data_IF_347224203099
#
_entry.id   IF_347224203099
#
_cell.length_a   1.000
_cell.length_b   1.000
_cell.length_c   1.000
_cell.angle_alpha   90.00
_cell.angle_beta   90.00
_cell.angle_gamma   90.00
#
_symmetry.space_group_name_H-M   'P 1'
#
loop_
_entity.id
_entity.type
_entity.pdbx_description
1 polymer ?
#
# COMPACT_ATOMS: atom_id res chain seq x y z
N UNK A 1 -22.58 66.67 45.27
CA UNK A 1 -23.13 66.99 44.01
C UNK A 1 -22.22 66.08 42.58
N UNK A 2 -22.45 64.93 42.76
CA UNK A 2 -22.04 64.33 41.77
C UNK A 2 -22.77 63.20 40.29
N UNK A 3 -22.92 63.85 39.68
CA UNK A 3 -23.67 63.23 38.25
C UNK A 3 -22.62 61.97 37.71
N UNK A 4 -23.19 60.62 38.12
CA UNK A 4 -22.74 59.75 37.38
C UNK A 4 -23.44 59.23 35.79
N UNK A 5 -22.59 59.67 34.79
CA UNK A 5 -23.66 58.98 33.56
C UNK A 5 -23.09 57.89 33.45
N UNK A 6 -24.05 57.01 32.88
CA UNK A 6 -23.84 55.39 32.72
C UNK A 6 -24.01 55.20 31.51
N UNK A 7 -22.73 54.86 30.58
CA UNK A 7 -23.43 54.43 29.59
C UNK A 7 -23.48 53.25 29.15
N UNK A 8 -24.56 52.90 28.25
CA UNK A 8 -24.97 51.70 27.72
C UNK A 8 -24.80 51.76 26.46
N UNK A 9 -24.00 50.54 25.93
CA UNK A 9 -23.42 50.34 24.71
C UNK A 9 -24.54 48.78 24.66
N UNK A 10 -25.09 49.97 23.07
CA UNK A 10 -26.46 48.94 22.06
C UNK A 10 -25.71 47.34 21.74
N UNK A 11 -25.35 46.52 22.04
CA UNK A 11 -24.58 44.93 21.11
C UNK A 11 -26.19 44.86 20.71
N UNK A 12 -26.19 45.14 19.18
CA UNK A 12 -27.54 44.59 18.31
C UNK A 12 -26.98 44.22 17.38
N UNK A 13 -26.71 43.23 17.20
CA UNK A 13 -26.20 42.07 16.00
C UNK A 13 -27.42 41.11 15.44
N UNK A 14 -28.55 42.11 15.00
CA UNK A 14 -29.55 41.45 14.60
C UNK A 14 -29.53 41.11 13.28
N UNK A 15 -28.88 39.85 13.48
CA UNK A 15 -28.52 39.20 11.84
C UNK A 15 -29.90 38.58 11.15
N UNK A 16 -30.02 38.94 9.82
CA UNK A 16 -31.14 39.01 9.30
C UNK A 16 -31.99 36.97 9.60
N UNK A 17 -33.22 36.66 9.78
CA UNK A 17 -33.44 35.39 9.80
C UNK A 17 -32.84 34.86 8.51
N UNK A 18 -32.66 34.88 7.09
CA UNK A 18 -32.17 34.67 5.81
C UNK A 18 -30.61 34.68 6.47
N UNK A 19 -29.63 35.62 6.78
CA UNK A 19 -28.42 35.56 7.04
C UNK A 19 -28.01 34.39 7.50
N UNK A 20 -28.99 33.81 8.68
CA UNK A 20 -28.79 32.46 9.64
C UNK A 20 -28.88 31.00 9.12
N UNK A 21 -29.84 31.03 8.17
CA UNK A 21 -29.96 29.93 6.85
C UNK A 21 -28.89 30.12 6.16
N UNK A 22 -28.42 30.62 5.60
CA UNK A 22 -27.40 30.78 4.59
C UNK A 22 -26.16 30.71 5.62
N UNK A 23 -25.99 31.11 6.81
CA UNK A 23 -24.17 30.63 7.45
C UNK A 23 -24.58 28.75 7.80
N UNK A 24 -25.76 28.51 8.34
CA UNK A 24 -25.97 27.50 8.84
C UNK A 24 -25.45 26.49 7.32
N UNK A 25 -25.87 26.55 6.47
CA UNK A 25 -25.95 25.87 5.42
C UNK A 25 -24.82 25.66 4.33
N UNK A 26 -23.94 27.18 5.05
CA UNK A 26 -22.79 26.84 4.17
C UNK A 26 -21.85 26.54 5.26
N UNK A 27 -21.94 26.45 6.61
CA UNK A 27 -21.22 25.61 7.68
C UNK A 27 -20.83 24.40 7.80
N UNK A 28 -22.65 23.78 7.39
CA UNK A 28 -22.91 22.48 6.89
C UNK A 28 -22.62 21.85 6.13
N UNK A 29 -22.87 22.39 4.77
CA UNK A 29 -22.02 22.15 3.77
C UNK A 29 -20.80 21.69 3.26
N UNK A 30 -19.71 22.60 4.34
CA UNK A 30 -18.37 22.78 4.23
C UNK A 30 -17.66 21.38 4.64
N UNK A 31 -18.60 21.13 6.02
CA UNK A 31 -18.29 20.29 7.37
C UNK A 31 -18.61 19.04 6.32
N UNK A 32 -19.08 18.96 5.44
CA UNK A 32 -19.26 17.67 4.75
C UNK A 32 -18.62 17.10 3.71
N UNK A 33 -18.35 18.27 2.87
CA UNK A 33 -17.14 17.82 1.87
C UNK A 33 -16.03 17.91 2.44
N UNK A 34 -15.59 18.79 3.38
CA UNK A 34 -14.23 18.25 4.39
C UNK A 34 -14.14 16.96 5.02
N UNK A 35 -15.04 16.40 5.20
CA UNK A 35 -15.61 15.02 5.56
C UNK A 35 -15.15 13.60 4.54
N UNK A 36 -15.82 14.03 3.85
CA UNK A 36 -16.08 13.26 2.33
C UNK A 36 -14.33 12.83 2.00
N UNK A 37 -13.95 14.31 1.33
CA UNK A 37 -12.38 14.46 1.30
C UNK A 37 -11.73 13.86 1.85
N UNK A 38 -11.86 14.10 3.48
CA UNK A 38 -10.73 13.44 4.43
C UNK A 38 -10.94 11.57 4.40
N UNK A 39 -12.58 11.21 4.20
CA UNK A 39 -12.88 9.79 4.23
C UNK A 39 -12.03 9.03 2.62
N UNK A 40 -12.71 9.75 1.75
CA UNK A 40 -11.45 9.72 0.43
C UNK A 40 -10.19 9.22 0.39
N UNK A 41 -9.42 10.75 0.78
CA UNK A 41 -7.99 10.35 1.17
C UNK A 41 -7.40 9.63 2.38
N UNK A 42 -8.18 9.20 3.42
CA UNK A 42 -7.90 8.19 4.39
C UNK A 42 -8.22 6.99 3.32
N UNK A 43 -9.17 6.88 2.54
CA UNK A 43 -9.60 4.95 2.08
C UNK A 43 -7.75 5.14 1.27
N UNK A 44 -7.70 5.78 0.24
CA UNK A 44 -6.56 5.78 -0.79
C UNK A 44 -5.14 5.82 0.05
N UNK A 45 -4.87 6.45 1.18
CA UNK A 45 -3.94 6.09 1.73
C UNK A 45 -3.97 4.85 3.01
N UNK A 46 -4.82 4.26 3.09
CA UNK A 46 -4.94 2.88 3.68
C UNK A 46 -4.72 2.03 2.44
N UNK A 47 -5.50 2.19 1.38
CA UNK A 47 -5.35 1.22 0.22
C UNK A 47 -3.80 1.23 -0.25
N UNK A 48 -2.88 2.71 -0.14
CA UNK A 48 -1.49 2.74 -0.36
C UNK A 48 -1.12 1.31 0.62
N UNK A 49 -0.73 1.93 1.95
CA UNK A 49 -0.13 1.08 2.85
C UNK A 49 -0.18 -0.69 2.61
N UNK A 50 -1.43 -1.15 2.71
CA UNK A 50 -1.98 -2.53 2.14
C UNK A 50 -0.81 -3.42 1.06
N UNK A 51 -1.10 -2.58 0.16
CA UNK A 51 -0.52 -2.57 -1.05
C UNK A 51 1.26 -2.78 -1.03
N UNK A 52 1.55 -1.93 0.03
CA UNK A 52 3.21 -2.27 0.38
C UNK A 52 3.20 -3.40 0.95
N UNK A 53 2.29 -3.20 2.78
CA UNK A 53 2.45 -4.68 3.24
C UNK A 53 2.51 -6.26 2.69
N UNK A 54 1.58 -5.86 1.47
CA UNK A 54 1.45 -7.58 0.83
C UNK A 54 2.99 -7.47 0.04
N UNK A 55 2.97 -6.82 -0.57
CA UNK A 55 4.79 -6.96 -1.18
C UNK A 55 5.52 -7.11 -0.67
N UNK A 56 5.78 -6.44 0.81
CA UNK A 56 6.59 -6.76 1.26
C UNK A 56 6.73 -8.27 2.38
N UNK A 57 5.63 -8.57 2.52
CA UNK A 57 5.02 -9.86 3.23
C UNK A 57 5.49 -10.72 1.57
N UNK A 58 5.47 -10.85 0.47
CA UNK A 58 5.46 -11.26 -0.56
C UNK A 58 6.91 -11.82 -0.44
N UNK A 59 8.02 -10.65 -0.65
CA UNK A 59 9.33 -10.96 -1.02
C UNK A 59 9.90 -11.15 0.29
N UNK A 60 9.15 -11.08 1.68
CA UNK A 60 9.76 -11.86 2.73
C UNK A 60 9.61 -13.68 2.57
N UNK A 61 8.49 -13.91 2.32
CA UNK A 61 7.93 -15.52 2.05
C UNK A 61 9.16 -15.87 0.93
N UNK A 62 9.08 -15.18 -0.36
CA UNK A 62 10.06 -15.81 -1.29
C UNK A 62 11.37 -15.88 -0.54
N UNK A 63 11.93 -14.30 -0.06
CA UNK A 63 13.37 -14.90 0.42
C UNK A 63 13.30 -16.36 1.14
N UNK A 64 12.16 -16.18 2.10
CA UNK A 64 12.64 -17.24 3.10
C UNK A 64 12.38 -18.38 2.20
N UNK A 65 11.40 -18.74 1.41
CA UNK A 65 11.62 -20.01 0.31
C UNK A 65 13.09 -20.39 0.04
N UNK A 66 13.76 -19.12 -0.68
CA UNK A 66 15.23 -19.52 -1.37
C UNK A 66 16.11 -19.72 -0.64
N UNK A 67 15.97 -19.21 0.67
CA UNK A 67 17.04 -19.44 1.82
C UNK A 67 17.04 -20.92 1.90
N UNK A 68 16.08 -21.79 2.10
CA UNK A 68 15.95 -22.52 2.03
C UNK A 68 16.05 -24.21 1.52
N UNK A 69 15.83 -23.40 -0.30
CA UNK A 69 16.64 -24.04 -1.48
C UNK A 69 17.67 -23.82 -1.53
N UNK A 70 18.24 -23.17 -1.28
CA UNK A 70 19.58 -22.69 -1.31
C UNK A 70 20.40 -23.42 0.41
N UNK A 71 19.33 -23.72 1.31
CA UNK A 71 20.30 -24.73 2.17
C UNK A 71 20.54 -26.01 1.60
N UNK A 72 19.06 -27.07 1.32
CA UNK A 72 18.70 -27.74 0.77
C UNK A 72 20.11 -28.58 -0.37
N UNK A 73 20.29 -27.42 -1.08
CA UNK A 73 20.91 -27.54 -2.58
C UNK A 73 22.44 -27.39 -2.03
N UNK A 74 22.81 -27.27 -0.59
CA UNK A 74 24.30 -26.99 -0.26
C UNK A 74 24.93 -25.85 -1.29
N UNK A 75 24.47 -24.61 -0.93
CA UNK A 75 24.51 -23.66 -2.26
C UNK A 75 24.70 -23.48 -3.15
N UNK A 76 23.21 -24.48 -4.33
CA UNK A 76 23.27 -24.57 -5.26
C UNK A 76 24.93 -25.54 -6.03
N UNK A 77 25.82 -25.86 -5.29
CA UNK A 77 27.06 -26.42 -5.40
C UNK A 77 26.87 -27.83 -6.42
N UNK A 78 26.11 -28.69 -6.19
CA UNK A 78 25.79 -29.82 -7.42
C UNK A 78 24.83 -29.59 -8.90
N UNK A 79 25.74 -29.07 -9.66
CA UNK A 79 24.45 -29.16 -10.56
C UNK A 79 24.46 -30.61 -11.51
N UNK A 80 23.05 -30.66 -12.07
CA UNK A 80 22.53 -31.76 -11.97
C UNK A 80 22.71 -31.55 -14.43
N UNK A 81 22.20 -30.13 -14.14
CA UNK A 81 22.21 -29.89 -16.05
C UNK A 81 22.05 -28.54 -15.86
N UNK A 82 22.43 -27.73 -17.39
CA UNK A 82 22.05 -26.80 -17.88
C UNK A 82 21.34 -26.68 -18.97
N UNK A 83 20.18 -25.57 -19.36
CA UNK A 83 19.64 -25.82 -20.58
C UNK A 83 18.53 -24.02 -20.92
N UNK A 84 18.10 -23.73 -22.01
CA UNK A 84 17.53 -22.50 -22.21
C UNK A 84 16.60 -22.14 -20.91
N UNK A 85 16.25 -22.91 -19.85
CA UNK A 85 15.26 -22.89 -19.16
C UNK A 85 16.21 -22.81 -17.93
N UNK A 86 17.43 -22.29 -17.32
CA UNK A 86 18.17 -22.24 -16.29
C UNK A 86 18.83 -23.12 -16.15
N UNK A 87 19.52 -23.85 -14.68
CA UNK A 87 20.21 -24.19 -14.21
C UNK A 87 19.33 -25.38 -13.34
N UNK A 88 19.63 -26.67 -13.45
CA UNK A 88 19.06 -27.68 -12.36
C UNK A 88 19.94 -28.14 -11.77
N UNK A 89 19.64 -28.35 -10.26
CA UNK A 89 20.65 -28.49 -9.08
C UNK A 89 19.87 -29.50 -8.05
N UNK A 90 21.37 -30.20 -7.84
CA UNK A 90 20.71 -31.82 -6.67
C UNK A 90 20.41 -30.56 -5.26
N UNK A 91 19.55 -31.25 -4.39
CA UNK A 91 19.56 -31.08 -3.02
C UNK A 91 19.00 -32.23 -2.41
N UNK A 92 18.93 -31.58 -1.18
CA UNK A 92 18.44 -32.56 -0.03
C UNK A 92 17.83 -32.38 0.96
N UNK A 93 16.24 -32.24 1.01
CA UNK A 93 15.43 -32.05 2.82
C UNK A 93 16.34 -32.49 4.15
N UNK A 94 15.87 -31.80 4.94
CA UNK A 94 15.89 -31.95 6.29
C UNK A 94 15.61 -34.02 6.49
N UNK A 95 14.38 -34.29 5.84
CA UNK A 95 14.32 -35.11 6.00
C UNK A 95 14.82 -36.70 5.02
N UNK A 96 15.87 -35.99 4.65
CA UNK A 96 16.96 -36.91 3.76
C UNK A 96 16.62 -37.40 2.44
N UNK A 97 14.92 -36.60 1.78
CA UNK A 97 14.56 -36.74 0.56
C UNK A 97 15.34 -35.89 -0.24
N UNK A 98 15.45 -36.73 -1.59
CA UNK A 98 16.41 -35.97 -2.51
C UNK A 98 15.38 -35.34 -3.25
N UNK A 99 16.32 -34.33 -3.90
CA UNK A 99 15.01 -33.16 -4.91
C UNK A 99 15.86 -32.59 -5.78
N UNK A 100 15.62 -32.33 -6.85
CA UNK A 100 15.95 -31.01 -7.77
C UNK A 100 15.36 -29.79 -7.86
N UNK A 101 16.35 -28.69 -7.68
CA UNK A 101 15.78 -27.46 -7.72
C UNK A 101 15.83 -26.86 -9.21
N UNK A 102 15.05 -26.06 -10.03
CA UNK A 102 15.36 -25.34 -11.31
C UNK A 102 15.37 -24.27 -10.78
N UNK A 103 16.69 -23.90 -11.23
CA UNK A 103 17.01 -22.34 -11.08
C UNK A 103 17.07 -21.46 -12.50
N UNK A 104 16.41 -20.41 -12.19
CA UNK A 104 16.13 -19.51 -13.86
C UNK A 104 17.63 -18.66 -13.83
N UNK A 105 18.51 -18.80 -14.61
CA UNK A 105 19.47 -17.89 -14.69
C UNK A 105 19.23 -17.17 -16.16
N UNK A 106 19.04 -15.77 -15.85
CA UNK A 106 18.40 -15.01 -16.85
C UNK A 106 17.57 -14.38 -16.44
N UNK A 107 16.97 -14.48 -15.36
CA UNK A 107 15.74 -13.29 -15.34
C UNK A 107 16.24 -11.60 -14.74
N UNK A 108 17.38 -11.64 -14.59
CA UNK A 108 18.17 -10.52 -14.28
C UNK A 108 18.85 -9.57 -15.42
N UNK A 109 18.72 -10.22 -16.61
CA UNK A 109 19.03 -9.30 -17.78
C UNK A 109 18.34 -8.99 -18.90
N UNK A 110 17.51 -10.05 -19.16
CA UNK A 110 16.51 -9.85 -20.51
C UNK A 110 14.48 -9.70 -20.04
N UNK A 111 14.46 -8.86 -18.88
CA UNK A 111 13.34 -8.23 -18.97
C UNK A 111 12.22 -7.62 -20.06
N UNK A 112 12.57 -8.18 -21.39
CA UNK A 112 11.84 -7.79 -22.04
C UNK A 112 10.65 -8.50 -23.13
N UNK A 113 10.99 -10.24 -22.45
CA UNK A 113 10.44 -11.38 -23.94
C UNK A 113 9.59 -12.35 -22.93
N UNK A 114 9.65 -12.74 -21.41
CA UNK A 114 8.93 -13.46 -20.49
C UNK A 114 8.66 -13.26 -19.66
N UNK A 115 8.08 -12.33 -19.63
CA UNK A 115 7.14 -12.25 -18.35
C UNK A 115 5.59 -12.64 -18.80
N UNK A 116 5.21 -14.35 -18.68
CA UNK A 116 3.96 -14.72 -18.60
C UNK A 116 3.44 -13.87 -17.16
N UNK A 117 2.20 -12.93 -17.78
CA UNK A 117 1.76 -12.30 -16.82
C UNK A 117 0.85 -12.84 -15.67
N UNK A 118 1.81 -13.38 -14.09
CA UNK A 118 1.06 -12.85 -13.26
C UNK A 118 0.81 -11.06 -13.08
N UNK A 119 0.24 -10.94 -13.93
CA UNK A 119 -0.49 -9.22 -13.73
C UNK A 119 -1.79 -10.09 -12.74
N UNK A 120 -1.18 -9.48 -11.25
CA UNK A 120 -2.14 -9.00 -10.19
C UNK A 120 -2.60 -7.41 -11.24
N UNK A 121 -3.51 -7.34 -11.35
CA UNK A 121 -4.29 -6.70 -12.02
C UNK A 121 -4.84 -5.93 -10.74
N UNK A 122 -4.12 -4.56 -10.17
CA UNK A 122 -4.93 -3.95 -9.53
C UNK A 122 -4.57 -2.72 -10.47
N UNK A 123 -5.11 -2.81 -11.65
CA UNK A 123 -6.04 -2.00 -12.07
C UNK A 123 -6.81 -1.37 -11.36
N UNK A 124 -7.12 0.41 -11.21
CA UNK A 124 -8.00 0.91 -12.30
C UNK A 124 -8.13 2.29 -10.86
N UNK A 125 -8.32 3.78 -11.14
CA UNK A 125 -8.61 4.40 -10.81
C UNK A 125 -7.81 4.77 -9.56
N UNK A 126 -7.45 6.09 -10.15
CA UNK A 126 -7.19 7.35 -9.85
C UNK A 126 -8.06 7.52 -11.32
#
# INVERSE_FOLDING_TARGET
MSMQMIFYIRLGSSMRPTTRIIVGVVLCGTAILLAIAFLFLCKCWRRSTRTLELVERYAFLTAFRFKDLKNATKNFSNKLGSGGFGSVFKGTLPDSTAIAVKTLEGFSQDKKQFRSEWQILVLQSC
#
